data_IF_409330044659
#
_entry.id   IF_409330044659
#
_cell.length_a   1.000
_cell.length_b   1.000
_cell.length_c   1.000
_cell.angle_alpha   90.00
_cell.angle_beta   90.00
_cell.angle_gamma   90.00
#
_symmetry.space_group_name_H-M   'P 1'
#
loop_
_entity.id
_entity.type
_entity.pdbx_description
1 polymer ?
#
# COMPACT_ATOMS: atom_id res chain seq x y z
N UNK A 1 -0.68 -21.65 9.69
CA UNK A 1 -0.55 -20.81 8.79
C UNK A 1 0.58 -20.87 8.45
N UNK A 2 1.98 -21.53 9.08
CA UNK A 2 3.25 -21.38 9.22
C UNK A 2 3.43 -22.54 7.64
N UNK A 3 3.17 -23.71 8.32
CA UNK A 3 3.06 -25.34 6.76
C UNK A 3 2.50 -24.46 6.09
N UNK A 4 1.00 -23.89 5.63
CA UNK A 4 0.62 -23.55 4.31
C UNK A 4 1.85 -22.53 3.63
N UNK A 5 2.40 -21.61 4.46
CA UNK A 5 2.99 -20.67 4.20
C UNK A 5 3.74 -21.04 3.37
N UNK A 6 5.09 -21.60 3.66
CA UNK A 6 6.26 -22.51 3.40
C UNK A 6 5.68 -23.36 2.43
N UNK A 7 4.54 -23.86 2.31
CA UNK A 7 4.30 -24.97 0.94
C UNK A 7 3.52 -24.50 -0.33
N UNK A 8 3.50 -23.29 -0.02
CA UNK A 8 2.36 -22.47 -1.27
C UNK A 8 3.74 -21.99 -2.61
N UNK A 9 2.91 -22.47 -3.22
CA UNK A 9 3.59 -21.49 -4.96
C UNK A 9 2.47 -20.63 -5.35
N UNK A 10 3.22 -19.06 -5.78
CA UNK A 10 2.39 -18.79 -6.47
C UNK A 10 2.89 -18.30 -7.55
N UNK A 11 0.99 -18.28 -8.52
CA UNK A 11 2.18 -17.93 -10.09
C UNK A 11 1.68 -16.26 -10.16
N UNK A 12 2.58 -15.90 -11.35
CA UNK A 12 1.93 -14.37 -11.51
C UNK A 12 0.43 -14.09 -11.69
N UNK A 13 0.03 -13.13 -11.23
CA UNK A 13 -1.20 -12.54 -11.29
C UNK A 13 -2.18 -13.46 -10.76
N UNK A 14 -1.62 -14.61 -9.41
CA UNK A 14 -2.42 -15.20 -8.76
C UNK A 14 -2.29 -14.49 -7.26
N UNK A 15 -3.58 -14.35 -6.42
CA UNK A 15 -3.31 -13.98 -4.93
C UNK A 15 -2.69 -12.26 -5.11
N UNK A 16 -2.47 -11.91 -3.64
CA UNK A 16 -1.65 -10.83 -3.81
C UNK A 16 -0.27 -11.28 -3.51
N UNK A 17 0.36 -12.22 -3.53
CA UNK A 17 1.95 -11.95 -4.00
C UNK A 17 1.86 -12.16 -5.61
N UNK A 18 1.36 -12.98 -6.27
CA UNK A 18 1.21 -13.25 -7.82
C UNK A 18 1.20 -11.97 -8.38
N UNK A 19 -0.01 -11.07 -8.33
CA UNK A 19 -0.31 -9.41 -8.77
C UNK A 19 0.13 -8.80 -8.68
N UNK A 20 0.95 -8.88 -7.29
CA UNK A 20 2.31 -7.79 -7.29
C UNK A 20 3.79 -8.30 -8.18
N UNK A 21 3.82 -9.23 -8.64
CA UNK A 21 4.75 -9.75 -9.13
C UNK A 21 4.56 -9.76 -10.45
N UNK A 22 3.10 -9.96 -11.26
CA UNK A 22 3.07 -9.66 -12.37
C UNK A 22 3.05 -8.45 -12.90
N UNK A 23 2.78 -7.64 -11.89
CA UNK A 23 2.52 -6.08 -12.07
C UNK A 23 3.90 -5.00 -11.86
N UNK A 24 4.61 -5.63 -10.85
CA UNK A 24 5.53 -5.44 -9.97
C UNK A 24 5.36 -3.59 -9.34
N UNK A 25 4.06 -3.64 -9.16
CA UNK A 25 3.73 -2.80 -8.62
C UNK A 25 3.37 -3.22 -6.92
N UNK A 26 2.87 -2.17 -6.13
CA UNK A 26 2.17 -2.68 -4.59
C UNK A 26 0.93 -2.50 -4.87
N UNK A 27 0.13 -3.29 -4.28
CA UNK A 27 -1.32 -3.76 -4.46
C UNK A 27 -1.79 -3.47 -3.39
N UNK A 28 -3.25 -2.88 -2.82
CA UNK A 28 -4.11 -3.41 -1.86
C UNK A 28 -4.88 -4.50 -2.69
N UNK A 29 -5.08 -5.67 -1.58
CA UNK A 29 -6.56 -6.30 -1.70
C UNK A 29 -7.82 -6.30 -1.02
N UNK A 30 -8.77 -5.86 -1.26
CA UNK A 30 -9.56 -5.46 -0.35
C UNK A 30 -10.72 -6.96 -0.37
N UNK A 31 -11.10 -6.83 0.51
CA UNK A 31 -12.03 -8.47 0.88
C UNK A 31 -11.49 -9.67 0.68
N UNK A 32 -10.28 -10.14 1.32
CA UNK A 32 -10.11 -11.31 0.66
C UNK A 32 -10.79 -12.78 1.48
N UNK A 33 -11.80 -12.35 2.69
CA UNK A 33 -12.22 -13.26 3.16
C UNK A 33 -13.64 -13.85 1.87
N UNK A 34 -13.94 -13.01 0.79
CA UNK A 34 -14.94 -13.15 -0.32
C UNK A 34 -13.86 -13.48 -2.11
N UNK A 35 -12.72 -13.39 -1.68
CA UNK A 35 -11.96 -13.27 -2.93
C UNK A 35 -11.81 -14.72 -3.41
N UNK A 36 -12.65 -15.34 -4.86
CA UNK A 36 -11.80 -16.94 -5.36
C UNK A 36 -10.23 -16.77 -6.10
N UNK A 37 -9.86 -15.22 -5.80
CA UNK A 37 -8.31 -15.25 -5.75
C UNK A 37 -7.63 -15.62 -4.73
N UNK A 38 -7.55 -16.11 -3.61
CA UNK A 38 -7.01 -16.42 -2.56
C UNK A 38 -6.81 -18.13 -2.46
N UNK A 39 -5.82 -18.70 -2.28
CA UNK A 39 -5.29 -19.85 -2.31
C UNK A 39 -5.61 -20.34 -1.14
N UNK A 40 -6.16 -19.48 -0.24
CA UNK A 40 -6.48 -19.38 1.65
C UNK A 40 -7.68 -19.11 2.20
N UNK A 41 -8.86 -18.77 0.89
CA UNK A 41 -10.13 -18.44 1.46
C UNK A 41 -9.88 -19.05 3.21
N UNK A 42 -10.28 -20.47 3.21
CA UNK A 42 -10.77 -20.93 4.80
C UNK A 42 -9.98 -20.65 5.81
N UNK A 43 -8.51 -20.22 5.72
CA UNK A 43 -7.40 -19.73 6.55
C UNK A 43 -7.68 -18.56 7.21
N UNK A 44 -7.82 -17.63 6.28
CA UNK A 44 -8.25 -16.17 5.94
C UNK A 44 -9.64 -15.64 6.89
N UNK A 45 -10.50 -16.45 6.44
CA UNK A 45 -12.22 -16.77 7.51
C UNK A 45 -11.73 -17.34 8.71
N UNK A 46 -11.06 -18.11 9.05
CA UNK A 46 -10.88 -18.81 10.14
C UNK A 46 -10.24 -17.70 11.28
N UNK A 47 -8.83 -17.07 10.46
CA UNK A 47 -8.34 -15.76 11.52
C UNK A 47 -8.73 -14.69 11.03
N UNK A 48 -9.74 -14.26 10.49
CA UNK A 48 -10.86 -12.95 10.38
C UNK A 48 -9.65 -11.92 9.13
N UNK A 49 -8.90 -12.57 8.29
CA UNK A 49 -7.90 -11.86 7.56
C UNK A 49 -9.11 -11.12 6.46
N UNK A 50 -9.29 -10.00 6.74
CA UNK A 50 -10.03 -9.23 5.39
C UNK A 50 -9.25 -8.90 4.34
N UNK A 51 -8.39 -8.01 4.57
CA UNK A 51 -6.98 -6.97 4.11
C UNK A 51 -6.12 -7.42 3.43
N UNK A 52 -5.34 -6.79 2.65
CA UNK A 52 -4.09 -7.06 1.88
C UNK A 52 -3.05 -6.36 1.43
N UNK A 53 -1.59 -6.29 2.17
CA UNK A 53 -1.03 -5.23 1.33
C UNK A 53 0.26 -5.89 0.78
N UNK A 54 0.10 -5.63 -0.59
CA UNK A 54 2.09 -6.91 -1.32
C UNK A 54 2.40 -5.24 -1.97
N UNK A 55 3.96 -5.31 -1.21
CA UNK A 55 4.58 -4.75 -1.93
C UNK A 55 5.92 -5.08 -2.21
N UNK A 56 6.44 -5.44 -3.90
CA UNK A 56 7.66 -5.31 -4.55
C UNK A 56 9.05 -5.07 -3.74
N UNK A 57 9.43 -6.18 -3.12
CA UNK A 57 10.73 -5.81 -2.23
C UNK A 57 12.41 -5.65 -3.49
N UNK A 58 12.09 -6.93 -4.03
CA UNK A 58 12.94 -6.74 -5.31
C UNK A 58 12.47 -7.59 -6.74
N UNK A 59 12.81 -7.00 -7.46
CA UNK A 59 12.03 -7.48 -9.00
C UNK A 59 12.75 -7.52 -10.48
N UNK A 60 13.17 -8.98 -10.78
CA UNK A 60 13.93 -9.01 -12.04
C UNK A 60 12.87 -10.26 -12.57
N UNK A 61 13.27 -10.01 -14.02
CA UNK A 61 12.33 -11.12 -14.88
C UNK A 61 12.08 -12.19 -14.36
N UNK A 62 13.28 -12.99 -13.42
CA UNK A 62 13.17 -14.07 -12.97
C UNK A 62 12.84 -14.47 -11.38
N UNK A 63 12.80 -13.71 -10.60
CA UNK A 63 12.98 -13.85 -9.38
C UNK A 63 11.91 -12.53 -8.75
N UNK A 64 10.95 -12.38 -8.21
CA UNK A 64 10.22 -11.48 -7.29
C UNK A 64 10.13 -11.51 -5.89
N UNK A 65 10.91 -10.76 -5.24
CA UNK A 65 10.66 -10.84 -3.82
C UNK A 65 9.13 -9.94 -3.47
N UNK A 66 8.16 -10.27 -2.72
CA UNK A 66 7.00 -9.69 -2.39
C UNK A 66 6.88 -9.71 -1.04
N UNK A 67 6.69 -8.68 -0.39
CA UNK A 67 6.62 -8.52 1.18
C UNK A 67 4.83 -8.34 1.37
N UNK A 68 4.36 -9.15 1.91
CA UNK A 68 2.95 -9.44 1.94
C UNK A 68 2.21 -8.89 3.65
N UNK A 69 1.63 -7.88 4.03
CA UNK A 69 1.26 -7.64 5.15
C UNK A 69 -0.59 -7.75 5.02
N UNK A 70 -0.85 -8.88 6.32
CA UNK A 70 -1.85 -8.86 5.77
C UNK A 70 -2.73 -8.80 7.42
N UNK A 71 -3.95 -7.96 7.10
CA UNK A 71 -4.98 -7.35 8.28
C UNK A 71 -6.18 -7.94 8.71
N UNK A 72 -6.18 -8.12 9.92
CA UNK A 72 -7.37 -8.67 10.49
C UNK A 72 -8.70 -7.83 10.52
N UNK A 73 -9.52 -8.45 10.71
CA UNK A 73 -10.80 -7.59 11.60
C UNK A 73 -10.34 -7.34 12.90
N UNK A 74 -10.57 -6.61 13.50
CA UNK A 74 -10.47 -6.51 15.14
C UNK A 74 -8.80 -5.55 15.14
N UNK A 75 -8.30 -6.17 14.45
CA UNK A 75 -6.84 -5.81 15.55
C UNK A 75 -6.37 -5.26 13.62
N UNK A 76 -6.69 -4.05 13.04
CA UNK A 76 -6.03 -4.07 11.27
C UNK A 76 -4.58 -3.60 12.06
N UNK A 77 -3.81 -3.59 10.76
CA UNK A 77 -1.82 -3.49 10.81
C UNK A 77 -2.11 -1.82 10.92
N UNK A 78 -2.72 -1.75 10.12
CA UNK A 78 -2.86 0.52 9.75
C UNK A 78 -4.24 0.65 9.70
N UNK A 79 -4.90 1.96 10.16
CA UNK A 79 -6.17 2.46 9.39
C UNK A 79 -6.27 2.55 8.41
N UNK A 80 -5.51 3.07 7.52
CA UNK A 80 -6.09 3.39 6.12
C UNK A 80 -4.50 3.05 5.28
N UNK A 81 -4.82 2.86 4.27
CA UNK A 81 -3.64 2.27 3.16
C UNK A 81 -3.80 3.21 1.71
N UNK A 82 -2.93 3.95 1.36
CA UNK A 82 -2.61 4.49 0.54
C UNK A 82 -1.28 4.02 -0.78
N UNK A 83 -1.45 4.02 -2.53
CA UNK A 83 -0.48 3.73 -2.94
C UNK A 83 -0.57 5.35 -3.82
N UNK A 84 0.59 6.25 -3.59
CA UNK A 84 0.57 7.08 -4.35
C UNK A 84 1.85 6.94 -5.63
N UNK A 85 1.65 7.30 -6.98
CA UNK A 85 2.43 7.01 -8.20
C UNK A 85 2.46 8.22 -8.96
N UNK A 86 3.51 8.30 -9.58
CA UNK A 86 4.22 9.05 -10.75
C UNK A 86 3.07 9.70 -11.49
N UNK A 87 2.68 10.84 -11.93
CA UNK A 87 1.99 11.54 -12.77
C UNK A 87 2.81 10.62 -13.89
N UNK A 88 2.03 11.12 -15.35
CA UNK A 88 2.66 10.73 -16.50
C UNK A 88 3.78 11.47 -17.31
N UNK A 89 4.06 12.62 -16.85
CA UNK A 89 4.64 14.03 -17.06
C UNK A 89 6.18 13.76 -15.95
N UNK A 90 6.09 13.06 -14.93
CA UNK A 90 7.05 12.70 -13.35
C UNK A 90 6.85 14.31 -12.93
N UNK A 91 5.72 15.14 -13.11
CA UNK A 91 5.73 16.19 -12.48
C UNK A 91 5.33 16.05 -10.71
N UNK A 92 5.01 15.22 -10.46
CA UNK A 92 4.61 15.13 -9.42
C UNK A 92 3.78 13.93 -9.25
N UNK A 93 3.40 13.07 -7.78
CA UNK A 93 2.25 11.67 -7.31
C UNK A 93 0.83 11.90 -7.56
N UNK A 94 0.29 11.39 -8.02
CA UNK A 94 -1.21 11.33 -7.85
C UNK A 94 -1.45 10.16 -7.00
N UNK A 95 -2.92 10.07 -6.33
CA UNK A 95 -3.33 9.16 -6.18
C UNK A 95 -3.81 7.97 -6.96
N UNK A 96 -3.07 6.71 -6.81
CA UNK A 96 -3.31 5.58 -7.26
C UNK A 96 -4.38 4.05 -7.06
N UNK A 97 -4.44 3.94 -5.85
CA UNK A 97 -5.12 3.01 -4.78
C UNK A 97 -5.17 3.89 -3.42
N UNK A 98 -5.88 3.16 -2.43
CA UNK A 98 -6.05 3.02 -0.84
C UNK A 98 -7.63 2.45 -0.25
N UNK A 99 -7.07 2.48 0.77
CA UNK A 99 -8.72 1.92 1.53
C UNK A 99 -8.36 2.66 2.97
N UNK A 100 -9.43 2.44 3.51
CA UNK A 100 -9.77 3.53 4.79
C UNK A 100 -10.98 2.79 5.32
N UNK A 101 -11.17 2.50 6.33
CA UNK A 101 -12.49 1.64 7.09
C UNK A 101 -13.34 2.87 7.48
N UNK A 102 -12.62 4.11 7.69
CA UNK A 102 -13.44 5.25 7.73
C UNK A 102 -14.14 6.15 6.59
N UNK A 103 -13.56 6.00 5.87
CA UNK A 103 -13.54 6.77 4.85
C UNK A 103 -13.94 5.62 3.02
N UNK A 104 -15.16 5.47 2.94
CA UNK A 104 -14.94 4.05 1.53
C UNK A 104 -14.71 4.90 0.48
N UNK A 105 -14.91 5.90 0.18
CA UNK A 105 -14.74 6.87 -1.26
C UNK A 105 -13.67 7.95 -0.68
N UNK A 106 -12.47 7.38 -0.37
CA UNK A 106 -11.14 7.38 -0.51
C UNK A 106 -10.50 7.90 -1.57
N UNK A 107 -10.68 7.68 -2.64
CA UNK A 107 -10.75 8.05 -3.86
C UNK A 107 -10.95 9.41 -4.47
N UNK A 108 -12.32 9.73 -4.11
CA UNK A 108 -12.97 11.20 -4.01
C UNK A 108 -12.46 12.24 -3.09
N UNK A 109 -11.98 11.71 -2.18
CA UNK A 109 -11.00 12.60 -1.09
C UNK A 109 -10.30 13.38 -1.88
N UNK A 110 -9.43 12.58 -3.00
CA UNK A 110 -8.36 12.57 -2.97
C UNK A 110 -8.80 13.63 -4.89
N UNK A 111 -9.26 12.95 -5.31
CA UNK A 111 -9.53 13.98 -6.69
C UNK A 111 -8.59 14.14 -7.32
N UNK A 112 -8.16 15.00 -8.01
CA UNK A 112 -6.82 15.50 -8.78
C UNK A 112 -5.88 16.17 -7.97
N UNK A 113 -5.87 15.67 -6.72
CA UNK A 113 -4.74 16.45 -5.88
C UNK A 113 -3.54 15.31 -6.55
N UNK A 114 -2.42 16.44 -6.61
CA UNK A 114 -0.68 15.74 -6.65
C UNK A 114 0.03 16.01 -5.57
N UNK A 115 0.77 15.75 -5.04
CA UNK A 115 2.09 15.96 -4.18
C UNK A 115 3.26 15.89 -4.78
N UNK A 116 3.63 17.18 -4.65
CA UNK A 116 5.19 18.11 -5.27
C UNK A 116 6.36 16.84 -4.78
N UNK A 117 7.77 17.24 -5.41
CA UNK A 117 8.33 16.59 -4.84
C UNK A 117 9.00 17.47 -3.35
N UNK A 118 9.28 16.69 -2.56
CA UNK A 118 9.40 17.30 -1.28
C UNK A 118 8.32 17.77 -0.29
N UNK A 119 7.36 17.73 -0.73
CA UNK A 119 5.73 17.95 -0.06
C UNK A 119 5.64 16.67 0.71
N UNK A 120 5.75 17.23 1.87
CA UNK A 120 5.39 16.32 3.14
C UNK A 120 6.27 14.92 2.84
N UNK A 121 6.07 14.01 3.59
CA UNK A 121 6.87 12.93 3.72
C UNK A 121 6.61 12.25 2.82
N UNK A 122 5.36 12.11 1.80
CA UNK A 122 5.50 11.69 0.59
C UNK A 122 6.15 11.98 0.01
N UNK A 123 6.24 13.01 -0.64
CA UNK A 123 7.35 13.82 -1.37
C UNK A 123 8.74 13.63 -0.72
N UNK A 124 9.29 13.78 0.05
CA UNK A 124 10.61 13.65 0.91
C UNK A 124 10.86 12.28 0.51
N UNK A 125 10.12 11.04 0.68
CA UNK A 125 10.38 9.77 0.45
C UNK A 125 10.70 9.42 -0.93
N UNK A 126 9.65 10.29 -1.99
CA UNK A 126 10.02 9.60 -3.15
C UNK A 126 11.63 10.35 -3.54
N UNK A 127 11.77 11.75 -3.26
CA UNK A 127 13.03 12.23 -3.71
C UNK A 127 14.02 11.22 -2.97
N UNK A 128 13.81 11.19 -1.51
CA UNK A 128 15.32 10.21 -0.62
C UNK A 128 14.87 9.12 -0.91
N UNK A 129 14.46 8.82 -1.90
CA UNK A 129 14.60 7.13 -1.64
C UNK A 129 13.89 5.84 -0.55
N UNK A 130 14.01 6.57 0.62
CA UNK A 130 14.03 5.80 1.74
C UNK A 130 12.92 6.02 2.47
N UNK A 131 12.46 5.27 3.19
CA UNK A 131 10.98 5.05 4.24
C UNK A 131 11.48 6.77 5.00
N UNK A 132 10.21 7.04 5.47
CA UNK A 132 10.03 8.58 6.29
C UNK A 132 8.87 8.23 7.25
N UNK A 133 8.93 8.26 7.99
CA UNK A 133 7.83 8.44 9.49
C UNK A 133 7.61 9.64 10.13
N UNK A 134 6.06 9.80 10.02
CA UNK A 134 5.87 10.67 11.04
C UNK A 134 5.13 10.72 12.16
N UNK A 135 5.52 10.96 13.13
CA UNK A 135 4.29 10.65 14.46
C UNK A 135 3.91 11.40 14.79
N UNK A 136 3.36 12.78 14.27
CA UNK A 136 2.25 13.90 13.95
C UNK A 136 2.42 14.85 12.90
N UNK A 137 0.65 14.10 12.71
CA UNK A 137 0.74 14.78 11.20
C UNK A 137 -0.14 16.11 11.15
N UNK A 138 -0.46 16.53 11.98
CA UNK A 138 -1.38 17.89 12.21
C UNK A 138 -0.54 19.20 11.30
N UNK A 139 0.98 18.96 11.53
CA UNK A 139 1.39 20.19 10.62
C UNK A 139 2.66 19.48 9.67
N UNK A 140 2.08 18.52 8.77
CA UNK A 140 2.54 17.84 7.80
C UNK A 140 1.69 18.10 6.67
N UNK A 141 2.21 18.79 5.70
CA UNK A 141 1.52 19.61 4.70
C UNK A 141 1.14 17.86 3.24
N UNK A 142 0.60 19.03 2.59
CA UNK A 142 -0.26 17.83 1.84
C UNK A 142 -1.42 17.42 1.43
N UNK A 143 -2.35 17.25 0.46
CA UNK A 143 -3.26 16.77 0.61
C UNK A 143 -3.84 15.34 1.44
N UNK A 144 -2.89 14.46 1.53
CA UNK A 144 -2.95 13.18 1.69
C UNK A 144 -2.79 13.47 3.69
N UNK A 145 -2.16 14.24 4.14
CA UNK A 145 -2.08 14.77 5.73
C UNK A 145 -3.21 15.48 5.83
N UNK A 146 -3.79 16.00 5.15
CA UNK A 146 -4.98 16.71 5.99
C UNK A 146 -6.22 15.96 5.48
N UNK A 147 -6.04 15.24 4.77
CA UNK A 147 -7.38 13.94 4.45
C UNK A 147 -6.98 12.79 5.93
N UNK A 148 -6.10 12.63 5.80
CA UNK A 148 -5.67 11.82 7.17
C UNK A 148 -5.93 12.44 8.48
N UNK A 149 -5.29 13.04 9.15
CA UNK A 149 -5.94 14.35 10.12
C UNK A 149 -7.43 14.44 10.39
N UNK A 150 -8.56 14.74 8.60
CA UNK A 150 -9.96 14.87 9.23
C UNK A 150 -10.45 13.37 9.15
N UNK A 151 -9.64 12.22 9.32
CA UNK A 151 -10.28 11.25 9.52
C UNK A 151 -9.75 10.91 10.67
N UNK A 152 -8.81 11.72 11.47
CA UNK A 152 -8.37 11.33 13.52
C UNK A 152 -7.25 10.61 13.17
N UNK A 153 -6.34 10.20 11.89
CA UNK A 153 -5.33 9.50 12.10
C UNK A 153 -4.02 10.57 12.68
N UNK A 154 -3.05 10.53 13.27
CA UNK A 154 -2.17 11.05 13.73
C UNK A 154 -0.73 10.67 13.66
N UNK A 155 -0.37 9.81 12.47
CA UNK A 155 0.58 9.30 12.28
C UNK A 155 0.77 8.41 11.07
N UNK A 156 1.89 8.41 10.25
CA UNK A 156 2.07 7.60 9.34
C UNK A 156 3.66 7.07 8.64
N UNK A 157 4.05 5.87 8.26
CA UNK A 157 4.69 5.89 7.80
C UNK A 157 4.48 5.68 6.00
N UNK A 158 5.67 5.86 5.55
CA UNK A 158 5.84 5.62 4.31
C UNK A 158 6.68 5.26 3.79
N UNK A 159 6.60 4.28 2.79
CA UNK A 159 7.80 3.21 1.76
C UNK A 159 7.73 3.53 0.35
N UNK A 160 9.02 3.85 0.03
CA UNK A 160 9.03 3.88 -1.41
C UNK A 160 9.55 2.73 -1.93
N UNK A 161 8.92 2.87 -3.35
CA UNK A 161 9.27 1.42 -3.96
C UNK A 161 9.83 1.74 -5.27
N UNK A 162 10.90 1.22 -4.89
CA UNK A 162 12.35 1.29 -6.17
C UNK A 162 12.81 0.33 -6.94
N UNK A 163 12.61 0.22 -8.11
CA UNK A 163 12.82 -0.64 -9.21
C UNK A 163 13.95 -0.26 -10.06
N UNK A 164 14.57 -1.15 -10.84
CA UNK A 164 15.99 -0.42 -11.15
C UNK A 164 16.32 0.68 -10.93
N UNK A 165 16.44 1.61 -10.29
CA UNK A 165 17.25 2.63 -9.59
C UNK A 165 15.77 3.76 -9.46
N UNK A 166 14.28 3.41 -9.93
CA UNK A 166 13.32 3.86 -10.53
C UNK A 166 12.36 4.08 -9.14
N UNK A 167 11.97 5.14 -8.68
CA UNK A 167 10.48 5.30 -7.87
C UNK A 167 9.51 4.74 -9.09
N UNK A 168 8.79 3.96 -8.64
CA UNK A 168 7.04 3.20 -9.27
C UNK A 168 6.31 3.96 -8.40
N UNK A 169 6.18 4.10 -7.13
CA UNK A 169 5.09 4.23 -6.16
C UNK A 169 5.38 4.60 -4.63
N UNK A 170 4.58 5.23 -3.83
CA UNK A 170 5.12 5.52 -2.47
C UNK A 170 3.76 4.56 -1.69
N UNK A 171 3.80 4.20 -0.56
CA UNK A 171 2.97 2.92 0.13
C UNK A 171 3.06 3.47 1.49
N UNK A 172 1.81 4.21 1.36
CA UNK A 172 1.91 4.90 2.52
C UNK A 172 0.32 4.55 3.81
N UNK A 173 1.03 4.55 5.14
CA UNK A 173 0.28 3.72 6.37
C UNK A 173 0.27 4.64 6.96
N UNK A 174 -1.36 4.98 7.71
CA UNK A 174 -1.81 5.60 8.58
C UNK A 174 -2.58 5.17 10.00
N UNK A 175 -2.23 5.89 11.20
CA UNK A 175 -2.35 4.76 12.18
C UNK A 175 -3.58 5.98 12.95
#
# INVERSE_FOLDING_TARGET
FEWTARHTKFRPGFGLPGTVWQSGMPCIMQDLLSSKRTLRQDSNVRIGISKGVGIPCSYDSKQAVVMTFLSALGTPIARRFEIWVPNEDGSGLRFGAGDCDQMPHLSECHGDATIAPWEGAIGESWKKGIPTVRDNLVFEPGPAARAATSAGLTSMVVIPVIQDGRFKAAVTWYF
#
